data_IF_241199492715
#
_entry.id   IF_241199492715
#
_cell.length_a   1.000
_cell.length_b   1.000
_cell.length_c   1.000
_cell.angle_alpha   90.00
_cell.angle_beta   90.00
_cell.angle_gamma   90.00
#
_symmetry.space_group_name_H-M   'P 1'
#
loop_
_entity.id
_entity.type
_entity.pdbx_description
1 polymer ?
#
# COMPACT_ATOMS: atom_id res chain seq x y z
N UNK A 1 -1.00 -5.65 28.61
CA UNK A 1 -1.18 -4.70 28.01
C UNK A 1 -2.09 -4.84 26.44
N UNK A 2 -3.01 -4.25 26.29
CA UNK A 2 -4.21 -4.57 25.40
C UNK A 2 -3.80 -3.93 24.03
N UNK A 3 -3.78 -5.16 23.32
CA UNK A 3 -3.53 -4.90 21.64
C UNK A 3 -4.83 -3.55 21.50
N UNK A 4 -4.90 -2.73 21.55
CA UNK A 4 -5.40 -1.72 20.98
C UNK A 4 -6.17 -1.58 19.59
N UNK A 5 -7.25 -2.29 19.12
CA UNK A 5 -7.65 -1.80 18.28
C UNK A 5 -8.03 -1.21 17.55
N UNK A 6 -7.05 -0.04 17.41
CA UNK A 6 -7.27 1.23 16.60
C UNK A 6 -6.83 -0.03 14.99
N UNK A 7 -8.61 0.03 14.38
CA UNK A 7 -9.03 -0.46 13.33
C UNK A 7 -8.88 0.77 12.30
N UNK A 8 -7.37 0.84 12.09
CA UNK A 8 -7.18 1.94 11.18
C UNK A 8 -7.93 1.20 9.95
N UNK A 9 -8.18 2.22 9.04
CA UNK A 9 -8.77 2.45 7.63
C UNK A 9 -7.76 1.87 6.40
N UNK A 10 -7.49 0.98 5.70
CA UNK A 10 -6.30 0.60 5.11
C UNK A 10 -5.63 2.33 4.49
N UNK A 11 -6.49 2.99 4.45
CA UNK A 11 -6.22 4.76 3.95
C UNK A 11 -5.07 5.42 5.09
N UNK A 12 -5.36 4.84 6.13
CA UNK A 12 -4.88 5.51 7.32
C UNK A 12 -3.45 4.42 7.87
N UNK A 13 -3.41 3.19 7.37
CA UNK A 13 -2.45 2.83 7.41
C UNK A 13 -1.36 2.64 6.88
N UNK A 14 -1.69 2.81 5.32
CA UNK A 14 -0.76 3.38 3.72
C UNK A 14 -0.52 4.79 4.37
N UNK A 15 -0.93 5.77 4.33
CA UNK A 15 -0.37 7.06 5.22
C UNK A 15 0.85 6.98 6.02
N UNK A 16 0.51 6.18 7.04
CA UNK A 16 1.26 5.94 7.89
C UNK A 16 2.65 5.21 7.58
N UNK A 17 2.69 4.03 6.70
CA UNK A 17 3.48 3.67 5.94
C UNK A 17 4.03 4.71 4.95
N UNK A 18 3.42 5.44 4.40
CA UNK A 18 4.00 6.16 3.60
C UNK A 18 5.02 7.31 4.46
N UNK A 19 4.82 7.68 5.16
CA UNK A 19 4.95 8.36 6.53
C UNK A 19 6.57 7.75 6.78
N UNK A 20 6.74 6.22 6.79
CA UNK A 20 7.97 6.17 7.25
C UNK A 20 9.22 5.84 6.53
N UNK A 21 9.17 6.87 5.42
CA UNK A 21 10.21 6.97 4.62
C UNK A 21 10.64 8.67 5.34
N UNK A 22 9.59 9.46 6.27
CA UNK A 22 9.65 11.23 5.48
C UNK A 22 9.53 11.66 8.15
N UNK A 23 9.38 10.89 8.36
CA UNK A 23 9.59 10.88 10.31
C UNK A 23 8.82 9.96 11.07
N UNK A 24 7.83 10.98 11.76
CA UNK A 24 7.32 10.17 12.41
C UNK A 24 5.87 9.68 12.13
N UNK A 25 6.41 7.87 12.49
CA UNK A 25 5.13 7.32 11.91
C UNK A 25 5.45 6.17 12.92
N UNK A 26 3.77 4.75 13.29
CA UNK A 26 3.88 3.98 14.12
C UNK A 26 4.83 2.84 13.63
N UNK A 27 5.76 2.25 13.87
CA UNK A 27 6.25 1.21 13.52
C UNK A 27 6.17 -0.07 13.38
N UNK A 28 4.69 -0.28 14.50
CA UNK A 28 4.45 -1.47 14.13
C UNK A 28 3.41 -1.86 13.28
N UNK A 29 2.42 -0.62 13.10
CA UNK A 29 1.78 -0.75 11.63
C UNK A 29 2.77 -1.00 10.09
N UNK A 30 3.50 0.03 10.39
CA UNK A 30 4.53 0.27 9.33
C UNK A 30 5.29 -0.86 8.82
N UNK A 31 5.45 -1.93 9.91
CA UNK A 31 6.04 -3.22 9.78
C UNK A 31 5.08 -4.03 9.37
N UNK A 32 3.95 -4.36 9.98
CA UNK A 32 2.63 -5.19 9.25
C UNK A 32 2.35 -4.70 7.74
N UNK A 33 2.05 -3.76 7.62
CA UNK A 33 1.93 -2.98 6.25
C UNK A 33 3.19 -3.60 5.22
N UNK A 34 4.33 -3.34 5.80
CA UNK A 34 5.41 -3.80 4.96
C UNK A 34 5.35 -5.09 4.91
N UNK A 35 4.91 -6.34 5.82
CA UNK A 35 4.95 -7.59 6.01
C UNK A 35 4.15 -8.05 4.66
N UNK A 36 2.65 -7.49 4.84
CA UNK A 36 1.78 -7.46 3.63
C UNK A 36 2.20 -7.48 2.64
N UNK A 37 2.91 -5.93 2.74
CA UNK A 37 3.28 -5.74 1.56
C UNK A 37 4.20 -6.13 0.51
N UNK A 38 5.61 -6.94 1.15
CA UNK A 38 6.10 -8.34 0.77
C UNK A 38 5.50 -9.28 0.29
N UNK A 39 4.56 -10.10 0.49
CA UNK A 39 3.78 -10.68 0.10
C UNK A 39 2.87 -10.59 -1.25
N UNK A 40 2.58 -9.53 -1.71
CA UNK A 40 1.85 -9.03 -2.75
C UNK A 40 2.73 -9.11 -3.97
N UNK A 41 1.96 -9.30 -5.03
CA UNK A 41 2.69 -9.85 -6.51
C UNK A 41 3.36 -8.07 -7.17
N UNK A 42 4.36 -8.66 -7.57
CA UNK A 42 5.48 -7.96 -8.33
C UNK A 42 5.24 -6.24 -8.59
N UNK A 43 3.59 -6.31 -9.47
CA UNK A 43 3.11 -5.36 -9.99
C UNK A 43 2.35 -4.33 -8.82
N UNK A 44 1.76 -5.22 -8.04
CA UNK A 44 1.32 -4.48 -7.02
C UNK A 44 2.18 -3.78 -5.82
N UNK A 45 3.32 -4.51 -5.74
CA UNK A 45 4.09 -3.84 -4.97
C UNK A 45 4.70 -2.43 -5.43
N UNK A 46 5.23 -2.48 -7.05
CA UNK A 46 5.88 -1.45 -7.43
C UNK A 46 4.77 0.09 -7.08
N UNK A 47 3.40 -0.53 -7.55
CA UNK A 47 2.07 0.85 -7.39
C UNK A 47 2.26 1.34 -6.50
N UNK A 48 2.23 0.45 -5.46
CA UNK A 48 2.29 0.92 -3.72
C UNK A 48 3.31 1.49 -2.81
N UNK A 49 4.47 1.23 -3.64
CA UNK A 49 5.66 1.46 -3.32
C UNK A 49 5.68 3.19 -3.92
N UNK A 50 5.37 2.99 -5.66
CA UNK A 50 5.55 4.62 -6.18
C UNK A 50 4.68 5.50 -5.66
N UNK A 51 3.53 4.90 -5.24
CA UNK A 51 2.50 5.96 -4.86
C UNK A 51 2.59 6.24 -3.61
N UNK A 52 2.59 5.65 -2.75
CA UNK A 52 2.91 6.23 -1.37
C UNK A 52 4.34 6.13 -0.72
N UNK A 53 5.33 5.29 -0.99
CA UNK A 53 6.87 5.77 -0.32
C UNK A 53 7.20 6.98 -1.20
N UNK A 54 7.25 6.42 -2.46
CA UNK A 54 8.03 7.84 -3.45
C UNK A 54 7.30 9.19 -3.51
N UNK A 55 6.17 9.03 -3.55
CA UNK A 55 4.48 9.75 -3.71
C UNK A 55 4.71 10.93 -5.13
N UNK A 56 5.19 9.25 -6.11
CA UNK A 56 5.61 9.50 -7.32
C UNK A 56 3.90 10.22 -8.19
N UNK A 57 4.00 11.03 -8.88
CA UNK A 57 2.59 11.44 -9.65
C UNK A 57 2.41 10.07 -10.52
N UNK A 58 0.98 10.08 -11.13
CA UNK A 58 0.27 9.02 -12.20
C UNK A 58 1.44 8.58 -13.08
N UNK A 59 1.76 10.04 -13.64
CA UNK A 59 2.39 10.14 -14.80
C UNK A 59 3.56 8.97 -14.80
N UNK A 60 4.24 8.61 -13.84
CA UNK A 60 5.20 8.23 -13.58
C UNK A 60 5.30 6.69 -13.10
N UNK A 61 4.36 6.69 -12.78
CA UNK A 61 3.78 5.31 -12.57
C UNK A 61 3.53 4.75 -13.46
N UNK A 62 2.42 5.39 -14.36
CA UNK A 62 2.92 4.84 -15.77
C UNK A 62 3.52 4.49 -16.74
N UNK A 63 4.20 4.90 -16.78
CA UNK A 63 5.61 5.23 -17.47
C UNK A 63 6.51 3.88 -17.18
N UNK A 64 6.54 4.11 -15.69
CA UNK A 64 7.32 2.81 -15.29
C UNK A 64 6.69 1.14 -15.16
N UNK A 65 5.34 1.10 -15.20
CA UNK A 65 4.41 0.11 -14.99
C UNK A 65 4.27 -0.23 -16.16
N UNK A 66 4.08 0.63 -17.33
CA UNK A 66 3.80 -0.09 -18.51
C UNK A 66 2.29 0.40 -18.75
N UNK A 67 1.79 1.17 -18.12
CA UNK A 67 0.07 1.16 -17.82
C UNK A 67 0.05 2.15 -19.08
N UNK A 68 -1.30 1.91 -19.80
CA UNK A 68 -1.60 2.69 -20.83
C UNK A 68 -2.40 3.86 -19.93
N UNK A 69 -1.66 5.27 -20.07
CA UNK A 69 -2.14 6.57 -19.70
C UNK A 69 -3.40 6.84 -19.98
N UNK A 70 -3.63 5.86 -21.30
CA UNK A 70 -5.35 6.15 -21.80
C UNK A 70 -6.20 5.17 -21.74
N UNK A 71 -7.69 4.58 -21.68
CA UNK A 71 -8.45 5.49 -20.53
C UNK A 71 -7.77 5.48 -19.18
N UNK A 72 -7.80 6.87 -18.34
CA UNK A 72 -6.98 6.94 -17.20
C UNK A 72 -7.46 6.54 -15.86
N UNK A 73 -8.61 5.80 -16.12
CA UNK A 73 -9.41 4.64 -15.53
C UNK A 73 -8.45 3.89 -14.47
N UNK A 74 -8.11 3.07 -16.20
CA UNK A 74 -6.98 1.78 -15.76
C UNK A 74 -5.66 1.82 -15.09
N UNK A 75 -5.29 3.37 -14.35
CA UNK A 75 -4.59 3.84 -13.18
C UNK A 75 -5.19 3.11 -12.10
N UNK A 76 -6.46 3.96 -11.86
CA UNK A 76 -7.39 3.85 -10.50
C UNK A 76 -7.63 2.60 -10.44
N UNK A 77 -7.63 1.58 -11.75
CA UNK A 77 -8.15 0.51 -10.96
C UNK A 77 -7.04 -0.59 -11.03
N UNK A 78 -6.44 -0.18 -11.00
CA UNK A 78 -4.71 -1.16 -10.72
C UNK A 78 -4.11 -0.34 -9.63
N UNK A 79 -4.24 0.82 -9.36
CA UNK A 79 -4.31 1.17 -7.51
C UNK A 79 -5.19 0.30 -6.63
N UNK A 80 -6.51 0.53 -7.44
CA UNK A 80 -7.86 -0.15 -6.12
C UNK A 80 -7.19 -1.83 -5.95
N UNK A 81 -6.29 -2.29 -7.33
CA UNK A 81 -6.61 -3.78 -7.36
C UNK A 81 -5.53 -3.97 -6.20
N UNK A 82 -4.64 -3.13 -6.38
CA UNK A 82 -3.19 -3.47 -5.19
C UNK A 82 -4.09 -3.19 -3.85
N UNK A 83 -4.63 -2.01 -3.57
CA UNK A 83 -5.19 -1.20 -2.16
C UNK A 83 -5.78 -3.00 -2.05
N UNK A 84 -6.47 -3.39 -2.29
CA UNK A 84 -7.73 -4.62 -2.28
C UNK A 84 -6.80 -5.83 -2.09
N UNK A 85 -5.96 -6.23 -2.76
CA UNK A 85 -4.63 -7.03 -2.72
C UNK A 85 -3.88 -6.75 -1.32
N UNK A 86 -3.58 -5.75 -0.99
CA UNK A 86 -3.37 -5.49 0.29
C UNK A 86 -4.00 -5.30 1.59
N UNK A 87 -5.09 -5.11 1.38
CA UNK A 87 -6.74 -5.36 2.17
C UNK A 87 -6.34 -6.58 2.52
N UNK A 88 -6.85 -7.90 1.82
CA UNK A 88 -7.01 -8.91 1.85
C UNK A 88 -5.79 -9.51 2.85
N UNK A 89 -4.51 -9.46 2.51
CA UNK A 89 -3.12 -9.98 2.62
C UNK A 89 -2.73 -9.66 4.40
N UNK A 90 -3.27 -8.18 4.75
CA UNK A 90 -3.67 -7.52 5.78
C UNK A 90 -4.60 -8.41 6.73
N UNK A 91 -5.60 -8.26 6.36
CA UNK A 91 -7.06 -9.19 7.00
C UNK A 91 -6.26 -10.99 6.83
N UNK A 92 -5.52 -11.86 6.68
CA UNK A 92 -5.28 -12.77 6.42
C UNK A 92 -4.03 -12.48 7.83
N UNK A 93 -2.62 -11.85 7.75
CA UNK A 93 -1.62 -11.63 8.01
C UNK A 93 -2.53 -11.50 10.45
N UNK A 94 -3.55 -10.78 9.72
CA UNK A 94 -4.37 -10.91 11.61
C UNK A 94 -5.35 -11.89 11.85
N UNK A 95 -5.20 -12.75 11.21
CA UNK A 95 -5.87 -13.99 10.98
C UNK A 95 -4.49 -15.01 11.81
N UNK A 96 -3.74 -14.86 11.64
CA UNK A 96 -2.94 -16.43 11.65
C UNK A 96 -1.78 -15.46 12.38
N UNK A 97 -2.31 -15.52 13.59
CA UNK A 97 -1.13 -15.03 14.98
C UNK A 97 0.43 -15.61 15.15
#
# INVERSE_FOLDING_TARGET
MKRNERQWSLDERLRNWGQSSRGAYDRVDAECVTRAWRTLAPREREILRMVFLWHAGREVVCRRLKIPRHPGRLFDFELHAARSALARTLAEDERHP
#
